data_IF_413432957840
#
_entry.id   IF_413432957840
#
_cell.length_a   1.000
_cell.length_b   1.000
_cell.length_c   1.000
_cell.angle_alpha   90.00
_cell.angle_beta   90.00
_cell.angle_gamma   90.00
#
_symmetry.space_group_name_H-M   'P 1'
#
loop_
_entity.id
_entity.type
_entity.pdbx_description
1 polymer ?
#
# COMPACT_ATOMS: atom_id res chain seq x y z
N UNK A 1 35.06 41.24 27.03
CA UNK A 1 33.17 41.30 26.48
C UNK A 1 33.65 40.87 25.32
N UNK A 2 34.09 41.75 24.05
CA UNK A 2 33.87 41.16 22.77
C UNK A 2 34.08 39.42 22.65
N UNK A 3 34.93 39.01 23.35
CA UNK A 3 35.20 37.54 22.99
C UNK A 3 33.51 36.54 23.38
N UNK A 4 32.87 37.17 24.30
CA UNK A 4 31.93 36.60 24.88
C UNK A 4 30.69 36.72 23.71
N UNK A 5 30.61 37.84 23.05
CA UNK A 5 29.87 38.21 22.41
C UNK A 5 29.38 37.45 21.38
N UNK A 6 31.33 37.64 20.75
CA UNK A 6 31.51 37.03 19.23
C UNK A 6 30.92 34.96 19.97
N UNK A 7 31.19 34.44 20.84
CA UNK A 7 30.91 32.80 21.42
C UNK A 7 29.37 33.33 20.82
N UNK A 8 28.22 33.86 21.95
CA UNK A 8 26.80 33.87 21.75
C UNK A 8 26.32 34.00 20.37
N UNK A 9 27.35 35.08 19.27
CA UNK A 9 26.59 35.12 17.99
C UNK A 9 26.97 33.79 17.61
N UNK A 10 28.23 32.73 17.38
CA UNK A 10 28.33 31.85 16.51
C UNK A 10 27.53 30.96 17.23
N UNK A 11 27.14 30.82 18.72
CA UNK A 11 26.24 29.33 19.33
C UNK A 11 24.51 29.76 18.27
N UNK A 12 24.36 31.11 18.26
CA UNK A 12 23.12 31.54 18.06
C UNK A 12 22.99 31.24 16.31
N UNK A 13 23.99 31.31 15.51
CA UNK A 13 24.49 30.78 13.80
C UNK A 13 24.21 29.05 14.08
N UNK A 14 24.76 28.93 14.89
CA UNK A 14 25.20 26.84 14.95
C UNK A 14 23.59 26.58 15.59
N UNK A 15 23.05 26.76 16.49
CA UNK A 15 21.69 26.39 16.52
C UNK A 15 20.69 26.69 15.48
N UNK A 16 20.63 27.59 14.46
CA UNK A 16 19.99 28.09 13.12
C UNK A 16 20.51 27.09 12.14
N UNK A 17 21.66 26.92 11.75
CA UNK A 17 22.12 25.32 11.20
C UNK A 17 21.97 24.14 11.49
N UNK A 18 21.76 24.26 12.45
CA UNK A 18 21.51 22.53 13.15
C UNK A 18 19.42 22.59 12.76
N UNK A 19 19.08 23.84 13.26
CA UNK A 19 17.28 23.42 12.97
C UNK A 19 17.09 23.31 11.86
N UNK A 20 17.81 24.44 10.55
CA UNK A 20 17.76 24.46 8.94
C UNK A 20 17.79 22.38 8.83
N UNK A 21 19.23 22.42 9.17
CA UNK A 21 19.60 21.05 8.68
C UNK A 21 18.72 20.18 9.37
N UNK A 22 18.52 20.00 10.19
CA UNK A 22 16.92 19.14 10.62
C UNK A 22 15.99 19.21 9.62
N UNK A 23 15.23 20.36 9.55
CA UNK A 23 13.89 20.70 9.10
C UNK A 23 14.07 19.92 7.78
N UNK A 24 15.35 20.43 6.68
CA UNK A 24 15.73 19.89 5.23
C UNK A 24 15.79 18.16 5.36
N UNK A 25 16.28 17.43 6.41
CA UNK A 25 16.54 16.50 6.47
C UNK A 25 15.36 15.50 6.85
N UNK A 26 14.41 15.86 7.69
CA UNK A 26 13.06 15.92 7.65
C UNK A 26 12.07 15.53 6.51
N UNK A 27 12.07 16.77 5.81
CA UNK A 27 11.31 17.16 4.42
C UNK A 27 11.99 15.81 3.78
N UNK A 28 13.13 16.21 3.46
CA UNK A 28 14.06 14.59 2.17
C UNK A 28 13.07 13.30 2.34
N UNK A 29 13.27 12.90 4.20
CA UNK A 29 12.40 12.01 4.62
C UNK A 29 11.08 11.79 4.40
N UNK A 30 10.26 13.02 4.38
CA UNK A 30 8.96 12.82 4.39
C UNK A 30 8.71 12.69 2.90
N UNK A 31 9.42 13.38 1.83
CA UNK A 31 9.34 13.31 0.33
C UNK A 31 9.52 11.88 -0.45
N UNK A 32 10.78 11.16 0.01
CA UNK A 32 10.97 10.43 -0.14
C UNK A 32 10.30 8.44 0.43
N UNK A 33 9.37 8.92 1.52
CA UNK A 33 8.26 8.22 1.93
C UNK A 33 7.20 8.45 1.24
N UNK A 34 6.68 9.34 0.76
CA UNK A 34 5.45 9.88 0.06
C UNK A 34 6.11 9.31 -1.41
N UNK A 35 6.99 8.74 -1.87
CA UNK A 35 7.25 9.25 -3.34
C UNK A 35 7.05 7.50 -3.95
N UNK A 36 6.27 7.01 -4.73
CA UNK A 36 5.89 6.09 -5.59
C UNK A 36 7.65 4.92 -5.48
N UNK A 37 7.57 4.32 -4.97
CA UNK A 37 8.71 2.92 -5.26
C UNK A 37 8.13 2.04 -6.16
N UNK A 38 8.83 1.79 -7.95
CA UNK A 38 8.79 0.37 -8.12
C UNK A 38 8.44 -0.40 -8.13
N UNK A 39 8.04 -1.51 -8.41
CA UNK A 39 7.64 -3.08 -8.21
C UNK A 39 8.23 -3.63 -9.13
N UNK A 40 8.70 -4.44 -9.08
CA UNK A 40 9.57 -5.59 -10.11
C UNK A 40 8.61 -5.89 -11.67
N UNK A 41 8.66 -5.58 -12.39
CA UNK A 41 7.92 -5.89 -13.60
C UNK A 41 7.67 -7.35 -13.76
N UNK A 42 8.57 -8.02 -13.62
CA UNK A 42 8.26 -9.92 -13.75
C UNK A 42 7.29 -9.85 -12.63
N UNK A 43 7.10 -9.10 -11.65
CA UNK A 43 5.82 -9.87 -10.29
C UNK A 43 4.57 -9.29 -10.91
N UNK A 44 4.35 -7.89 -11.50
CA UNK A 44 3.52 -7.41 -12.16
C UNK A 44 2.74 -7.81 -13.27
N UNK A 45 3.63 -8.86 -14.37
CA UNK A 45 3.52 -9.78 -15.15
C UNK A 45 2.51 -11.04 -14.43
N UNK A 46 3.26 -11.58 -13.61
CA UNK A 46 2.95 -12.42 -12.79
C UNK A 46 1.26 -12.38 -13.00
N UNK A 47 1.22 -11.30 -11.46
CA UNK A 47 0.23 -10.92 -11.19
C UNK A 47 -1.20 -10.40 -12.58
N UNK A 48 -0.38 -10.31 -14.00
CA UNK A 48 -1.50 -9.87 -14.66
C UNK A 48 -2.44 -11.23 -15.59
N UNK A 49 -1.07 -12.06 -15.51
CA UNK A 49 -1.60 -13.16 -16.20
C UNK A 49 -2.62 -14.22 -15.32
N UNK A 50 -2.27 -14.00 -13.63
CA UNK A 50 -3.18 -14.93 -12.86
C UNK A 50 -4.51 -14.12 -12.68
N UNK A 51 -4.63 -12.58 -12.38
CA UNK A 51 -5.65 -12.07 -12.64
C UNK A 51 -6.57 -12.40 -13.92
N UNK A 52 -6.14 -12.72 -14.92
CA UNK A 52 -6.78 -12.55 -16.25
C UNK A 52 -7.23 -14.11 -16.39
N UNK A 53 -5.95 -15.21 -15.37
CA UNK A 53 -6.97 -16.40 -15.77
C UNK A 53 -8.05 -16.61 -14.72
N UNK A 54 -7.95 -15.82 -13.60
CA UNK A 54 -9.10 -16.17 -12.93
C UNK A 54 -10.43 -15.12 -12.90
N UNK A 55 -10.06 -14.42 -14.02
CA UNK A 55 -11.33 -12.72 -14.19
C UNK A 55 -11.56 -13.22 -15.90
N UNK A 56 -11.97 -14.98 -16.32
CA UNK A 56 -12.49 -14.92 -17.51
C UNK A 56 -13.85 -14.44 -17.67
N UNK A 57 -14.28 -13.94 -16.56
CA UNK A 57 -16.00 -13.01 -17.82
C UNK A 57 -15.36 -11.46 -17.29
N UNK A 58 -14.61 -11.13 -16.72
CA UNK A 58 -13.96 -9.15 -16.41
C UNK A 58 -12.95 -9.15 -17.27
N UNK A 59 -13.08 -8.13 -18.43
CA UNK A 59 -12.22 -7.79 -19.08
C UNK A 59 -11.11 -6.94 -18.71
N UNK A 60 -10.24 -7.50 -18.10
CA UNK A 60 -9.00 -6.83 -17.64
C UNK A 60 -8.01 -5.63 -18.73
N UNK A 61 -8.24 -4.46 -18.50
CA UNK A 61 -7.63 -3.13 -19.49
C UNK A 61 -6.34 -2.90 -18.86
N UNK A 62 -6.37 -3.25 -17.44
CA UNK A 62 -4.71 -2.86 -17.03
C UNK A 62 -4.58 -2.91 -15.76
N UNK A 63 -3.23 -3.12 -15.35
CA UNK A 63 -3.02 -3.48 -13.74
C UNK A 63 -1.95 -2.80 -13.45
N UNK A 64 -1.48 -1.89 -12.10
CA UNK A 64 -0.75 -1.11 -11.99
C UNK A 64 -0.48 -1.81 -10.64
N UNK A 65 0.88 -1.57 -10.21
CA UNK A 65 1.23 -2.09 -8.60
C UNK A 65 2.46 -1.21 -8.34
N UNK A 66 2.36 -0.34 -7.34
CA UNK A 66 3.53 0.28 -6.58
C UNK A 66 3.31 0.24 -5.25
N UNK A 67 4.73 0.49 -4.42
CA UNK A 67 4.74 0.71 -2.99
C UNK A 67 4.78 2.28 -2.92
N UNK A 68 4.03 2.19 -1.50
CA UNK A 68 4.85 4.00 -0.87
C UNK A 68 3.84 3.50 0.31
N UNK A 69 4.45 4.28 1.30
CA UNK A 69 4.50 4.48 3.09
C UNK A 69 3.56 3.37 3.68
N UNK A 70 4.67 2.40 3.23
CA UNK A 70 3.98 0.84 4.33
C UNK A 70 3.04 0.29 3.31
N UNK A 71 2.41 0.62 2.12
CA UNK A 71 1.41 0.07 1.13
C UNK A 71 1.82 -0.10 -0.05
N UNK A 72 1.73 -1.44 -0.17
CA UNK A 72 1.28 -1.58 -1.71
C UNK A 72 0.06 -1.38 -2.28
N UNK A 73 -0.43 -0.74 -3.42
CA UNK A 73 -1.12 -0.53 -4.49
C UNK A 73 -1.40 -1.29 -5.11
N UNK A 74 -2.29 -1.35 -5.48
CA UNK A 74 -2.96 -2.53 -6.92
C UNK A 74 -3.91 -1.33 -6.94
N UNK A 75 -3.67 -1.10 -8.53
CA UNK A 75 -4.84 -0.68 -9.37
C UNK A 75 -5.35 -1.74 -10.61
N UNK A 76 -6.50 -1.85 -10.66
CA UNK A 76 -7.18 -2.81 -11.33
C UNK A 76 -8.05 -2.37 -12.35
N UNK A 77 -8.05 -2.10 -13.69
CA UNK A 77 -8.79 -1.34 -14.68
C UNK A 77 -9.55 -2.61 -15.57
N UNK A 78 -10.76 -2.59 -15.85
CA UNK A 78 -11.46 -2.73 -16.34
C UNK A 78 -12.49 -2.25 -17.22
N UNK A 79 -12.86 -2.76 -18.29
CA UNK A 79 -13.46 -2.24 -19.18
C UNK A 79 -15.04 -1.60 -19.24
N UNK A 80 -15.99 -2.93 -18.72
CA UNK A 80 -17.06 -2.70 -18.57
C UNK A 80 -17.30 -2.58 -16.96
N UNK A 81 -18.41 -1.97 -16.75
CA UNK A 81 -18.88 -1.36 -15.14
C UNK A 81 -19.18 -2.70 -14.72
N UNK A 82 -18.76 -2.51 -13.19
CA UNK A 82 -19.02 -3.66 -12.19
C UNK A 82 -19.83 -3.24 -11.38
N UNK A 83 -20.89 -4.65 -10.89
CA UNK A 83 -21.26 -4.18 -9.76
C UNK A 83 -20.50 -4.41 -8.26
N UNK A 84 -21.06 -3.68 -7.28
CA UNK A 84 -20.39 -3.77 -5.99
C UNK A 84 -20.30 -5.37 -5.42
N UNK A 85 -21.14 -6.72 -6.24
CA UNK A 85 -20.80 -7.93 -5.86
C UNK A 85 -19.59 -8.42 -6.66
N UNK A 86 -19.82 -7.87 -8.43
CA UNK A 86 -18.64 -8.08 -8.73
C UNK A 86 -17.26 -7.52 -8.50
N UNK A 87 -17.03 -7.03 -7.89
CA UNK A 87 -15.97 -6.18 -7.21
C UNK A 87 -15.56 -6.66 -5.51
N UNK A 88 -16.74 -7.06 -5.37
CA UNK A 88 -16.43 -8.34 -4.19
C UNK A 88 -15.44 -9.43 -4.79
N UNK A 89 -15.99 -10.20 -5.58
CA UNK A 89 -15.66 -11.20 -6.16
C UNK A 89 -14.23 -11.00 -6.73
N UNK A 90 -13.74 -9.71 -7.37
CA UNK A 90 -12.44 -9.55 -7.77
C UNK A 90 -11.88 -9.51 -6.24
N UNK A 91 -12.00 -8.97 -5.12
CA UNK A 91 -10.99 -8.93 -4.03
C UNK A 91 -10.90 -10.88 -2.89
N UNK A 92 -11.92 -11.30 -3.98
CA UNK A 92 -11.74 -12.99 -3.37
C UNK A 92 -10.61 -13.93 -4.49
N UNK A 93 -10.56 -13.13 -5.23
CA UNK A 93 -9.38 -13.71 -6.54
C UNK A 93 -8.09 -12.65 -5.91
N UNK A 94 -8.49 -11.45 -5.80
CA UNK A 94 -6.86 -10.74 -5.32
C UNK A 94 -6.20 -11.62 -3.89
N UNK A 95 -7.51 -12.06 -2.97
CA UNK A 95 -6.82 -13.09 -1.81
C UNK A 95 -6.23 -14.36 -2.52
N UNK A 96 -7.09 -14.24 -3.37
CA UNK A 96 -6.23 -16.10 -4.08
C UNK A 96 -5.06 -15.84 -4.17
N UNK A 97 -4.40 -14.58 -5.35
CA UNK A 97 -3.14 -14.16 -5.51
C UNK A 97 -2.27 -13.91 -4.39
N UNK A 98 -2.72 -13.39 -3.54
CA UNK A 98 -1.34 -13.02 -2.33
C UNK A 98 -1.31 -14.34 -1.44
N UNK A 99 -2.27 -15.26 -1.40
CA UNK A 99 -1.67 -16.26 -0.84
C UNK A 99 -0.95 -17.31 -1.77
N UNK A 100 -0.58 -17.05 -2.81
CA UNK A 100 0.01 -17.48 -3.73
C UNK A 100 1.36 -17.49 -3.02
N UNK A 101 2.35 -18.56 -3.05
CA UNK A 101 3.67 -18.81 -2.29
C UNK A 101 5.13 -17.57 -2.82
N UNK A 102 4.68 -17.53 -4.08
CA UNK A 102 5.60 -16.57 -5.16
C UNK A 102 4.94 -15.28 -4.92
N UNK A 103 3.91 -14.69 -4.36
CA UNK A 103 3.44 -13.87 -4.33
C UNK A 103 3.95 -13.43 -2.99
N UNK A 104 2.99 -13.87 -1.90
CA UNK A 104 3.67 -13.64 -1.04
C UNK A 104 4.96 -13.77 -0.64
N UNK A 105 6.10 -14.30 -1.17
CA UNK A 105 7.64 -14.22 -0.69
C UNK A 105 8.22 -12.89 -1.44
N UNK A 106 7.54 -13.01 -2.64
CA UNK A 106 7.83 -11.06 -3.11
C UNK A 106 7.40 -10.32 -2.10
N UNK A 107 6.26 -10.35 -1.50
CA UNK A 107 5.81 -9.09 -0.71
C UNK A 107 6.53 -9.03 0.72
N UNK A 108 6.40 -10.22 1.30
CA UNK A 108 7.63 -10.29 2.53
C UNK A 108 8.98 -9.53 2.07
N UNK A 109 9.77 -9.73 1.12
CA UNK A 109 11.59 -9.90 1.01
C UNK A 109 11.51 -8.41 0.32
N UNK A 110 11.00 -7.59 -0.24
CA UNK A 110 11.17 -6.40 -1.42
C UNK A 110 10.51 -4.99 -0.35
N UNK A 111 9.88 -4.91 0.39
CA UNK A 111 9.11 -4.28 1.15
C UNK A 111 8.63 -4.11 2.80
N UNK A 112 9.02 -5.61 2.79
CA UNK A 112 8.47 -5.84 4.07
C UNK A 112 6.78 -6.40 4.47
N UNK A 113 6.69 -6.79 5.33
CA UNK A 113 5.42 -6.46 6.41
C UNK A 113 4.36 -4.79 5.28
N UNK A 114 3.73 -5.37 4.70
CA UNK A 114 2.75 -3.94 4.01
C UNK A 114 1.12 -4.18 4.09
N UNK A 115 0.51 -3.19 4.19
CA UNK A 115 -1.35 -3.34 4.26
C UNK A 115 -1.14 -3.32 2.61
N UNK A 116 -2.63 -3.99 1.77
CA UNK A 116 -2.84 -3.98 0.60
C UNK A 116 -3.54 -2.73 0.51
N UNK A 117 -3.81 -2.21 -0.58
CA UNK A 117 -4.92 -1.46 -1.43
C UNK A 117 -5.16 -1.65 -2.66
N UNK A 118 -6.09 -1.87 -2.20
CA UNK A 118 -7.11 -2.47 -3.89
C UNK A 118 -7.91 -1.17 -4.52
N UNK A 119 -7.48 -0.65 -5.28
CA UNK A 119 -8.63 0.14 -6.38
C UNK A 119 -8.72 -0.43 -7.51
N UNK A 120 -10.42 -0.53 -7.99
CA UNK A 120 -10.88 -1.37 -8.96
C UNK A 120 -11.67 -0.33 -9.90
N UNK A 121 -11.10 0.04 -11.53
CA UNK A 121 -11.39 1.15 -11.56
C UNK A 121 -12.05 0.50 -12.81
N UNK A 122 -13.35 0.95 -13.03
CA UNK A 122 -14.47 0.57 -14.20
C UNK A 122 -14.79 2.04 -14.84
N UNK A 123 -15.08 2.26 -15.74
CA UNK A 123 -15.38 3.43 -17.23
C UNK A 123 -16.41 4.30 -16.16
N UNK A 124 -17.35 3.86 -14.80
CA UNK A 124 -17.98 4.70 -14.62
C UNK A 124 -17.82 4.89 -13.05
N UNK A 125 -17.04 3.99 -12.60
CA UNK A 125 -17.63 3.80 -11.31
C UNK A 125 -15.81 3.54 -10.56
N UNK A 126 -15.64 3.62 -9.48
CA UNK A 126 -14.39 3.14 -8.71
C UNK A 126 -14.54 2.53 -7.26
N UNK A 127 -13.97 1.05 -6.91
CA UNK A 127 -13.86 0.83 -6.11
C UNK A 127 -13.01 0.68 -5.04
N UNK A 128 -13.22 0.88 -3.80
CA UNK A 128 -11.64 0.99 -3.06
C UNK A 128 -11.73 -0.24 -1.77
N UNK A 129 -10.92 -0.89 -1.76
CA UNK A 129 -10.40 -1.75 -0.79
C UNK A 129 -9.60 -1.65 0.33
N UNK A 130 -9.33 -2.01 1.58
CA UNK A 130 -8.05 -2.04 2.33
C UNK A 130 -8.22 -3.43 2.41
N UNK A 131 -6.92 -3.94 3.12
CA UNK A 131 -6.51 -5.45 3.32
C UNK A 131 -5.27 -5.08 4.30
N UNK A 132 -5.27 -4.97 6.02
CA UNK A 132 -4.60 -5.41 6.74
C UNK A 132 -3.27 -6.16 6.36
N UNK A 133 -2.05 -5.87 6.72
CA UNK A 133 -1.64 -7.09 6.62
C UNK A 133 -0.93 -7.69 8.03
N UNK A 134 -1.31 -7.09 9.03
CA UNK A 134 -1.94 -7.71 10.58
C UNK A 134 -3.06 -7.52 11.08
N UNK A 135 -3.82 -8.60 11.22
CA UNK A 135 -5.01 -8.40 12.47
C UNK A 135 -4.57 -8.77 13.53
N UNK A 136 -4.27 -7.43 14.58
CA UNK A 136 -3.93 -7.93 15.86
C UNK A 136 -4.98 -8.78 16.27
N UNK A 137 -5.04 -10.13 16.77
CA UNK A 137 -5.57 -10.99 17.72
C UNK A 137 -5.64 -10.42 18.99
N UNK A 138 -6.33 -10.40 20.12
CA UNK A 138 -6.52 -10.00 21.13
C UNK A 138 -5.69 -11.12 21.81
N UNK A 139 -4.85 -11.94 21.20
CA UNK A 139 -4.30 -13.53 21.76
C UNK A 139 -2.66 -13.27 21.25
N UNK A 140 -1.95 -13.30 22.37
CA UNK A 140 -0.12 -13.42 22.59
C UNK A 140 0.26 -14.63 21.27
N UNK A 141 -0.64 -15.62 20.72
CA UNK A 141 -0.19 -16.66 19.89
C UNK A 141 0.52 -16.18 18.31
N UNK A 142 1.93 -16.90 18.73
CA UNK A 142 2.86 -15.92 17.75
C UNK A 142 2.84 -16.85 16.40
N UNK A 143 2.03 -17.37 15.88
CA UNK A 143 1.32 -18.24 14.79
C UNK A 143 0.43 -17.46 13.88
N UNK A 144 0.29 -16.07 14.08
CA UNK A 144 -0.88 -16.12 13.75
C UNK A 144 -0.18 -15.44 11.64
N UNK A 145 -0.84 -16.21 11.09
CA UNK A 145 -0.43 -16.88 9.71
C UNK A 145 -1.63 -15.94 8.78
N UNK A 146 -1.22 -15.04 8.37
CA UNK A 146 -1.52 -14.02 7.06
C UNK A 146 -2.40 -14.65 6.38
N UNK A 147 -3.43 -14.69 6.54
CA UNK A 147 -4.73 -15.06 5.51
C UNK A 147 -5.63 -13.95 4.80
N UNK A 148 -4.59 -13.00 4.67
CA UNK A 148 -5.60 -11.96 3.72
C UNK A 148 -7.35 -11.63 4.17
N UNK A 149 -7.92 -12.40 4.83
CA UNK A 149 -9.66 -12.79 5.59
C UNK A 149 -10.30 -10.97 5.42
N UNK A 150 -9.78 -10.44 6.17
CA UNK A 150 -10.56 -9.07 6.48
C UNK A 150 -10.48 -8.03 5.40
N UNK A 151 -11.28 -7.61 4.28
CA UNK A 151 -11.25 -6.85 3.79
C UNK A 151 -12.20 -5.58 4.53
N UNK A 152 -11.67 -4.14 3.88
CA UNK A 152 -12.47 -3.10 3.76
C UNK A 152 -12.96 -2.58 2.81
N UNK A 153 -14.09 -2.45 2.71
CA UNK A 153 -14.94 -1.65 1.36
C UNK A 153 -14.60 0.18 2.31
N UNK A 154 -14.03 1.02 1.07
CA UNK A 154 -13.63 2.25 1.73
C UNK A 154 -14.31 3.43 0.92
N UNK A 155 -14.74 4.53 1.25
CA UNK A 155 -14.65 5.69 0.43
C UNK A 155 -13.24 6.13 0.09
N UNK A 156 -12.88 6.16 -0.67
CA UNK A 156 -11.35 6.77 -1.45
C UNK A 156 -10.45 5.64 -0.78
N UNK A 157 -9.82 6.22 -0.31
CA UNK A 157 -8.43 5.22 0.59
C UNK A 157 -8.47 5.23 2.08
N UNK A 158 -9.37 5.76 2.38
CA UNK A 158 -9.30 5.87 4.27
C UNK A 158 -10.33 5.42 4.95
N UNK A 159 -12.09 6.22 4.49
CA UNK A 159 -13.17 6.23 5.43
C UNK A 159 -13.64 4.60 5.22
N UNK A 160 -13.98 4.31 6.10
CA UNK A 160 -14.28 2.35 6.18
C UNK A 160 -16.14 2.61 5.76
N UNK A 161 -16.33 1.88 4.89
CA UNK A 161 -18.00 1.88 4.70
C UNK A 161 -18.40 0.86 5.24
N UNK A 162 -17.83 -0.60 5.08
CA UNK A 162 -18.01 -2.12 5.53
C UNK A 162 -16.34 -2.74 6.03
N UNK A 163 -16.93 -4.04 6.42
CA UNK A 163 -16.22 -5.17 6.43
C UNK A 163 -16.32 -6.05 5.90
N UNK A 164 -15.84 -7.17 4.67
CA UNK A 164 -16.03 -8.16 4.09
C UNK A 164 -14.90 -9.12 4.69
N UNK A 165 -15.26 -10.39 5.54
CA UNK A 165 -14.36 -11.25 5.53
C UNK A 165 -14.58 -12.27 3.90
N UNK A 166 -13.54 -12.38 3.68
CA UNK A 166 -13.59 -13.57 2.30
C UNK A 166 -12.74 -14.69 3.22
N UNK A 167 -13.72 -15.99 2.88
CA UNK A 167 -13.27 -17.21 3.52
C UNK A 167 -12.22 -18.03 2.19
#
# INVERSE_FOLDING_TARGET
>A
MEKLIKLIIYSVIAVCILYVSFNIIFFIGMVNSNARKEVDKKFISECKDDLKAMDKNFNLSSLEIYYQQGKYKFTIGYKKDLSEEDSKVIVKHMKELLLKDSVNKYLENKYSAANIYLTIECSNKTYYYKCPYYLSSASNNSNEKKNYKLWYFTKGTEEIISSIEVD
#
